data_IF_897483167512
#
_entry.id   IF_897483167512
#
_cell.length_a   1.000
_cell.length_b   1.000
_cell.length_c   1.000
_cell.angle_alpha   90.00
_cell.angle_beta   90.00
_cell.angle_gamma   90.00
#
_symmetry.space_group_name_H-M   'P 1'
#
loop_
_entity.id
_entity.type
_entity.pdbx_description
1 polymer ?
#
# COMPACT_ATOMS: atom_id res chain seq x y z
N UNK A 1 -3.67 -13.93 -14.33
CA UNK A 1 -3.31 -14.81 -13.18
C UNK A 1 -2.33 -15.99 -13.38
N UNK A 2 -2.34 -16.46 -14.75
CA UNK A 2 -1.51 -17.61 -15.48
C UNK A 2 -0.02 -17.09 -14.98
N UNK A 3 0.14 -15.71 -15.35
CA UNK A 3 1.62 -15.53 -16.07
C UNK A 3 2.79 -15.37 -14.37
N UNK A 4 2.44 -15.55 -13.28
CA UNK A 4 3.27 -15.68 -12.22
C UNK A 4 3.95 -16.93 -11.94
N UNK A 5 2.37 -17.63 -12.19
CA UNK A 5 3.41 -19.67 -11.71
C UNK A 5 3.97 -19.94 -13.09
N UNK A 6 3.34 -19.50 -13.90
CA UNK A 6 4.26 -19.53 -15.19
C UNK A 6 5.44 -19.52 -15.44
N UNK A 7 6.08 -17.78 -15.24
CA UNK A 7 7.04 -17.46 -14.89
C UNK A 7 8.29 -17.76 -13.42
N UNK A 8 7.47 -18.44 -12.53
CA UNK A 8 8.18 -19.17 -11.38
C UNK A 8 8.95 -20.53 -11.96
N UNK A 9 7.61 -20.91 -12.70
CA UNK A 9 8.02 -22.55 -13.13
C UNK A 9 9.31 -22.64 -14.11
N UNK A 10 8.89 -21.75 -15.23
CA UNK A 10 9.53 -21.96 -16.66
C UNK A 10 10.72 -20.62 -16.04
N UNK A 11 11.06 -20.17 -15.27
CA UNK A 11 12.23 -19.29 -15.59
C UNK A 11 12.55 -19.20 -14.35
N UNK A 12 12.06 -19.77 -13.37
CA UNK A 12 12.63 -19.57 -11.67
C UNK A 12 12.61 -17.71 -11.52
N UNK A 13 11.85 -17.12 -11.97
CA UNK A 13 11.49 -15.33 -12.18
C UNK A 13 10.30 -15.14 -10.95
N UNK A 14 10.31 -14.47 -10.06
CA UNK A 14 9.53 -13.69 -9.22
C UNK A 14 9.36 -12.36 -9.42
N UNK A 15 8.45 -12.12 -10.01
CA UNK A 15 7.84 -11.06 -10.81
C UNK A 15 8.11 -9.89 -10.07
N UNK A 16 7.41 -9.95 -8.44
CA UNK A 16 7.14 -9.32 -7.49
C UNK A 16 8.66 -9.04 -5.94
N UNK A 17 9.52 -10.20 -6.81
CA UNK A 17 10.62 -10.13 -6.25
C UNK A 17 10.60 -11.34 -4.72
N UNK A 18 11.02 -10.39 -3.36
CA UNK A 18 10.57 -10.82 -1.94
C UNK A 18 9.34 -10.78 -1.86
N UNK A 19 7.99 -9.39 -1.71
CA UNK A 19 7.21 -9.45 -1.52
C UNK A 19 6.07 -10.33 -1.79
N UNK A 20 5.20 -10.97 -1.30
CA UNK A 20 4.03 -11.82 -1.03
C UNK A 20 2.75 -11.29 -2.20
N UNK A 21 2.27 -12.71 -2.92
CA UNK A 21 1.14 -12.27 -3.63
C UNK A 21 2.19 -11.49 -4.99
N UNK A 22 0.50 -10.95 -5.86
CA UNK A 22 0.72 -10.79 -7.44
C UNK A 22 -0.48 -10.33 -7.34
N UNK A 23 -0.47 -9.20 -8.98
CA UNK A 23 -1.20 -8.07 -9.08
C UNK A 23 -2.90 -8.28 -8.68
N UNK A 24 -3.91 -7.72 -8.23
CA UNK A 24 -4.63 -7.79 -7.69
C UNK A 24 -4.64 -8.46 -6.13
N UNK A 25 -3.81 -9.12 -5.59
CA UNK A 25 -4.06 -9.17 -4.24
C UNK A 25 -3.82 -8.19 -3.33
N UNK A 26 -4.43 -8.03 -1.80
CA UNK A 26 -4.21 -7.39 -1.04
C UNK A 26 -2.93 -6.83 -0.18
N UNK A 27 -2.09 -8.34 -0.49
CA UNK A 27 -0.36 -8.40 -0.24
C UNK A 27 0.70 -7.46 -0.89
N UNK A 28 1.44 -6.84 -0.47
CA UNK A 28 2.59 -6.43 -1.09
C UNK A 28 2.86 -6.38 -2.79
N UNK A 29 3.19 -7.54 -3.11
CA UNK A 29 3.65 -7.63 -4.25
C UNK A 29 1.83 -7.43 -4.95
N UNK A 30 0.82 -7.42 -4.49
CA UNK A 30 -0.73 -7.13 -5.49
C UNK A 30 0.13 -5.54 -6.23
N UNK A 31 0.18 -4.76 -5.24
CA UNK A 31 0.10 -3.30 -5.60
C UNK A 31 1.69 -2.37 -5.49
N UNK A 32 2.46 -2.53 -5.28
CA UNK A 32 3.84 -2.40 -4.96
C UNK A 32 4.16 -2.05 -6.60
N UNK A 33 4.63 -1.05 -7.24
CA UNK A 33 5.61 -0.73 -8.83
C UNK A 33 6.50 -0.12 -8.31
N UNK A 34 7.60 -0.07 -9.30
CA UNK A 34 8.71 0.61 -9.57
C UNK A 34 8.36 2.09 -9.58
N UNK A 35 9.43 3.06 -8.71
CA UNK A 35 8.77 4.38 -9.13
C UNK A 35 10.14 5.33 -9.45
N UNK A 36 10.42 5.54 -10.38
CA UNK A 36 11.86 6.55 -10.84
C UNK A 36 11.39 7.70 -11.16
N UNK A 37 11.94 8.78 -10.80
CA UNK A 37 11.99 10.08 -10.73
C UNK A 37 13.23 10.38 -11.68
N UNK A 38 13.35 11.28 -12.86
CA UNK A 38 14.57 11.53 -13.20
C UNK A 38 14.24 13.62 -13.48
N UNK A 39 14.66 14.51 -13.04
CA UNK A 39 14.83 15.72 -12.63
C UNK A 39 15.87 16.26 -12.12
N UNK A 40 17.01 16.75 -13.41
CA UNK A 40 18.04 17.24 -12.53
C UNK A 40 18.62 18.10 -12.15
N UNK A 41 17.54 19.31 -12.38
CA UNK A 41 17.68 20.63 -11.89
C UNK A 41 17.46 20.46 -10.07
N UNK A 42 16.29 19.43 -9.97
CA UNK A 42 15.82 19.76 -8.82
C UNK A 42 15.59 18.13 -7.70
N UNK A 43 15.72 17.41 -8.13
CA UNK A 43 16.17 15.65 -7.69
C UNK A 43 17.69 15.52 -7.88
N UNK A 44 18.78 15.01 -6.53
CA UNK A 44 19.37 14.76 -6.66
C UNK A 44 19.67 13.74 -7.01
N UNK A 45 20.75 13.50 -7.70
CA UNK A 45 21.19 11.91 -8.30
C UNK A 45 21.51 11.23 -7.77
N UNK A 46 21.11 9.67 -7.26
CA UNK A 46 21.17 8.58 -7.12
C UNK A 46 20.84 8.59 -5.22
N UNK A 47 19.90 9.03 -5.03
CA UNK A 47 19.04 9.28 -4.29
C UNK A 47 18.04 8.30 -4.13
N UNK A 48 17.56 7.93 -2.60
CA UNK A 48 16.30 6.91 -2.79
C UNK A 48 15.48 7.38 -1.47
N UNK A 49 14.02 7.31 -1.29
CA UNK A 49 13.20 7.96 -0.63
C UNK A 49 12.73 6.28 0.15
N UNK A 50 12.42 6.13 1.21
CA UNK A 50 11.20 4.87 1.60
C UNK A 50 9.85 5.31 1.99
N UNK A 51 10.09 6.63 1.72
CA UNK A 51 8.22 7.29 1.90
C UNK A 51 7.26 6.64 1.01
N UNK A 52 6.20 6.22 1.64
CA UNK A 52 5.35 5.68 1.67
C UNK A 52 4.05 6.41 0.89
N UNK A 53 4.13 6.29 -1.22
CA UNK A 53 3.82 7.05 -1.83
C UNK A 53 2.54 5.94 -2.82
N UNK A 54 1.55 7.07 -3.05
CA UNK A 54 0.68 6.12 -4.47
C UNK A 54 0.92 6.89 -5.46
N UNK A 55 0.38 6.82 -6.67
CA UNK A 55 -0.20 7.14 -7.76
C UNK A 55 -1.00 8.55 -7.37
N UNK A 56 -1.66 8.71 -6.79
CA UNK A 56 -3.12 9.36 -6.83
C UNK A 56 -2.08 10.87 -6.22
N UNK A 57 -0.80 10.63 -5.40
CA UNK A 57 0.24 11.91 -4.92
C UNK A 57 0.34 12.41 -6.05
N UNK A 58 0.70 11.89 -7.80
CA UNK A 58 1.17 13.06 -8.87
C UNK A 58 0.44 13.80 -8.86
N UNK A 59 -0.76 14.12 -8.73
CA UNK A 59 -1.91 15.12 -9.19
C UNK A 59 -1.42 16.20 -8.26
N UNK A 60 -1.45 16.34 -6.98
CA UNK A 60 -1.01 17.22 -5.73
C UNK A 60 0.55 17.67 -6.12
N UNK A 61 1.48 16.98 -7.00
CA UNK A 61 2.67 17.36 -6.70
C UNK A 61 2.85 17.71 -7.99
N UNK A 62 1.98 17.73 -9.74
CA UNK A 62 1.94 18.42 -10.73
C UNK A 62 1.04 19.73 -10.18
N UNK A 63 0.60 19.94 -9.59
CA UNK A 63 -0.49 20.91 -9.08
C UNK A 63 0.92 21.80 -8.50
N UNK A 64 1.64 21.56 -7.41
CA UNK A 64 2.70 22.50 -7.01
C UNK A 64 3.65 23.03 -8.46
N UNK A 65 4.00 22.11 -8.69
CA UNK A 65 4.88 22.19 -10.32
C UNK A 65 4.03 23.75 -10.95
N UNK A 66 2.88 23.33 -11.29
CA UNK A 66 2.40 24.55 -11.96
C UNK A 66 1.72 25.86 -11.48
N UNK A 67 1.58 25.65 -10.28
CA UNK A 67 1.47 26.51 -9.34
C UNK A 67 -0.94 26.56 -9.38
N UNK A 68 -1.02 25.38 -9.80
CA UNK A 68 -2.39 25.12 -10.14
C UNK A 68 -2.83 24.10 -8.83
N UNK A 69 -3.71 24.36 -7.58
CA UNK A 69 -3.59 23.86 -6.82
C UNK A 69 -5.03 22.93 -7.40
N UNK A 70 -4.55 21.92 -6.71
CA UNK A 70 -5.01 20.26 -6.69
C UNK A 70 -6.40 20.53 -6.11
N UNK A 71 -7.66 19.72 -6.18
CA UNK A 71 -8.59 19.61 -5.94
C UNK A 71 -9.27 18.13 -5.55
N UNK A 72 -8.44 17.34 -5.33
CA UNK A 72 -8.58 15.59 -5.02
C UNK A 72 -8.35 15.61 -3.80
N UNK A 73 -9.66 14.63 -3.05
CA UNK A 73 -9.31 14.97 -1.34
C UNK A 73 -7.78 13.60 -1.36
N UNK A 74 -8.02 12.46 -1.97
CA UNK A 74 -6.91 11.51 -1.74
C UNK A 74 -5.36 12.33 -2.40
N UNK A 75 -5.05 13.49 -2.65
CA UNK A 75 -3.96 13.56 -3.48
C UNK A 75 -2.79 14.45 -2.17
N UNK A 76 -1.70 14.47 -2.47
CA UNK A 76 -0.40 14.72 -1.61
C UNK A 76 0.74 14.85 -2.58
N UNK A 77 0.94 15.99 -2.30
CA UNK A 77 2.53 16.39 -2.99
C UNK A 77 3.51 15.64 -2.38
N UNK A 78 4.36 15.04 -3.64
CA UNK A 78 5.37 14.57 -3.24
C UNK A 78 6.65 15.60 -2.86
N UNK A 79 6.59 16.46 -3.54
CA UNK A 79 7.57 17.52 -3.67
C UNK A 79 8.67 17.84 -3.20
N UNK A 80 8.04 18.38 -1.54
CA UNK A 80 9.12 18.08 -0.66
C UNK A 80 9.80 16.50 -0.45
N UNK A 81 9.51 15.60 -0.83
CA UNK A 81 10.39 13.95 -0.85
C UNK A 81 11.21 14.21 -1.95
N UNK A 82 11.08 14.43 -2.96
CA UNK A 82 11.96 14.72 -4.16
C UNK A 82 12.58 15.77 -4.12
N UNK A 83 13.00 16.60 -3.02
CA UNK A 83 13.42 17.67 -3.42
C UNK A 83 14.59 17.45 -1.68
N UNK A 84 14.54 16.18 -1.29
CA UNK A 84 14.93 15.44 0.19
C UNK A 84 14.96 16.19 1.10
N UNK A 85 13.92 17.01 1.14
CA UNK A 85 13.69 17.98 2.34
C UNK A 85 12.65 17.76 3.84
N UNK A 86 11.74 16.39 3.37
CA UNK A 86 11.11 15.60 4.64
C UNK A 86 11.01 13.97 3.98
N UNK A 87 11.02 13.31 4.96
CA UNK A 87 10.90 11.50 4.57
C UNK A 87 9.90 11.04 4.69
N UNK A 88 8.53 12.35 5.06
CA UNK A 88 7.12 11.90 5.03
C UNK A 88 6.30 12.71 4.12
N UNK A 89 5.20 12.11 3.63
CA UNK A 89 4.26 12.78 3.11
C UNK A 89 3.06 14.07 4.22
N UNK A 90 3.39 14.91 4.32
CA UNK A 90 2.39 15.96 5.30
C UNK A 90 0.80 16.21 4.65
N UNK A 91 0.46 15.47 5.73
CA UNK A 91 -1.10 15.57 5.54
C UNK A 91 -1.84 14.37 4.91
N UNK A 92 -0.83 13.11 4.83
CA UNK A 92 -1.27 12.03 3.98
C UNK A 92 -1.60 11.35 5.28
N UNK A 93 -3.00 10.79 5.48
CA UNK A 93 -3.50 9.84 6.88
C UNK A 93 -2.76 8.53 6.70
N UNK A 94 -3.00 7.86 5.59
CA UNK A 94 -2.63 6.71 4.96
C UNK A 94 -2.86 6.61 3.45
N UNK A 95 -2.39 5.48 3.24
CA UNK A 95 -2.87 4.70 1.89
C UNK A 95 -3.82 3.43 1.80
N UNK A 96 -4.92 3.75 1.37
CA UNK A 96 -6.02 2.83 1.20
C UNK A 96 -5.88 2.02 -0.48
N UNK A 97 -6.08 0.93 -0.39
CA UNK A 97 -5.93 0.08 -1.42
C UNK A 97 -6.81 -0.94 -1.49
N UNK A 98 -7.49 -1.20 -2.54
CA UNK A 98 -8.34 -2.27 -2.92
C UNK A 98 -8.35 -3.58 -3.73
N UNK A 99 -8.09 -4.59 -3.35
CA UNK A 99 -7.74 -6.37 -3.93
C UNK A 99 -8.55 -6.35 -4.67
N UNK A 100 -8.62 -7.13 -5.96
CA UNK A 100 -9.42 -7.17 -6.73
C UNK A 100 -11.33 -8.46 -6.55
N UNK A 101 -10.95 -8.48 -5.39
CA UNK A 101 -12.80 -9.11 -4.86
C UNK A 101 -12.93 -7.81 -3.54
N UNK A 102 -11.80 -6.64 -3.73
CA UNK A 102 -12.49 -5.55 -2.87
C UNK A 102 -12.53 -5.54 -1.63
N UNK A 103 -11.46 -6.81 -1.60
CA UNK A 103 -10.67 -6.36 0.43
C UNK A 103 -10.14 -5.08 0.54
N UNK A 104 -9.99 -3.95 1.19
CA UNK A 104 -9.53 -2.80 1.43
C UNK A 104 -7.79 -3.27 2.49
N UNK A 105 -7.61 -2.71 1.93
CA UNK A 105 -6.28 -2.66 2.62
C UNK A 105 -5.48 -1.11 3.40
N UNK A 106 -5.35 -0.93 4.66
CA UNK A 106 -4.80 0.46 5.10
C UNK A 106 -3.35 0.46 5.33
N UNK A 107 -2.57 1.15 4.84
CA UNK A 107 -1.30 1.25 5.26
C UNK A 107 -0.86 2.83 5.72
N UNK A 108 -0.45 2.72 6.91
CA UNK A 108 0.34 4.10 7.32
C UNK A 108 1.72 3.79 8.09
N UNK A 109 2.60 4.18 8.05
CA UNK A 109 4.14 3.86 8.27
C UNK A 109 4.14 2.29 8.10
N UNK A 110 4.89 1.25 9.11
CA UNK A 110 5.32 0.48 8.93
C UNK A 110 4.04 -0.22 9.02
N UNK A 111 2.60 0.05 9.30
CA UNK A 111 1.61 -1.14 9.71
C UNK A 111 0.83 -1.32 8.40
N UNK A 112 0.12 -2.81 8.22
CA UNK A 112 -0.70 -2.80 6.65
C UNK A 112 -1.41 -3.52 7.66
N UNK A 113 -3.20 -3.51 7.59
CA UNK A 113 -4.48 -3.96 7.82
C UNK A 113 -4.95 -4.41 6.28
N UNK A 114 -5.22 -5.53 6.50
CA UNK A 114 -6.00 -6.11 5.33
C UNK A 114 -7.54 -6.53 5.51
N UNK A 115 -8.70 -6.18 5.21
CA UNK A 115 -10.09 -6.33 6.02
C UNK A 115 -10.48 -7.29 5.23
N UNK A 116 -10.05 -8.92 5.30
CA UNK A 116 -10.17 -10.07 4.65
C UNK A 116 -9.10 -10.75 5.35
N UNK A 117 -9.45 -12.53 5.13
CA UNK A 117 -8.71 -13.01 5.35
C UNK A 117 -8.23 -13.88 3.61
N UNK A 118 -7.33 -14.35 3.53
CA UNK A 118 -6.57 -15.00 2.23
C UNK A 118 -6.11 -13.30 1.55
N UNK A 119 -5.59 -13.62 -0.05
CA UNK A 119 -5.06 -12.64 -0.88
C UNK A 119 -5.76 -12.13 -1.05
N UNK A 120 -7.24 -12.23 -1.45
CA UNK A 120 -8.50 -11.13 -1.63
C UNK A 120 -8.18 -10.34 -3.34
N UNK A 121 -7.37 -11.60 -3.94
CA UNK A 121 -7.03 -11.61 -5.40
C UNK A 121 -6.80 -13.17 -5.80
N UNK A 122 -5.75 -12.93 -6.41
CA UNK A 122 -5.65 -14.25 -7.53
C UNK A 122 -4.45 -15.50 -6.50
N UNK A 123 -3.83 -14.63 -5.98
CA UNK A 123 -3.20 -15.97 -4.65
C UNK A 123 -3.84 -17.22 -4.22
N UNK A 124 -3.50 -18.36 -4.27
CA UNK A 124 -4.51 -19.04 -3.27
C UNK A 124 -3.53 -19.00 -1.66
N UNK A 125 -4.87 -19.34 -0.61
CA UNK A 125 -6.26 -19.46 -0.88
C UNK A 125 -6.77 -17.70 -0.87
N UNK A 126 -7.69 -17.76 -1.72
CA UNK A 126 -7.94 -16.21 -2.68
C UNK A 126 -9.07 -15.58 -1.53
N UNK A 127 -9.90 -16.27 -1.00
CA UNK A 127 -10.72 -16.18 0.92
C UNK A 127 -11.03 -17.51 1.21
N UNK A 128 -10.60 -16.92 2.65
CA UNK A 128 -10.77 -17.82 3.66
C UNK A 128 -11.71 -17.36 4.85
N UNK A 129 -13.16 -18.02 4.82
CA UNK A 129 -14.36 -17.69 5.72
C UNK A 129 -14.02 -17.99 7.05
N UNK A 130 -14.66 -16.76 7.43
CA UNK A 130 -14.45 -16.69 9.01
C UNK A 130 -15.61 -17.67 10.04
N UNK A 131 -14.56 -18.53 10.75
CA UNK A 131 -14.75 -19.73 11.10
C UNK A 131 -16.25 -19.46 12.32
N UNK A 132 -15.66 -18.32 13.18
CA UNK A 132 -15.93 -17.57 13.95
C UNK A 132 -16.44 -16.45 14.27
N UNK A 133 -17.02 -15.65 15.74
CA UNK A 133 -16.10 -14.61 16.18
C UNK A 133 -14.64 -14.54 16.76
N UNK A 134 -14.13 -13.85 15.67
CA UNK A 134 -12.73 -13.38 15.95
C UNK A 134 -11.98 -12.86 15.00
N UNK A 135 -10.90 -13.81 14.36
CA UNK A 135 -10.25 -13.14 13.09
C UNK A 135 -10.92 -12.70 11.68
N UNK A 136 -11.23 -11.64 11.55
CA UNK A 136 -11.78 -11.48 10.63
C UNK A 136 -10.98 -10.60 9.78
N UNK A 137 -9.74 -10.11 10.05
CA UNK A 137 -8.84 -9.17 9.09
C UNK A 137 -7.00 -9.97 8.94
N UNK A 138 -6.61 -9.32 8.39
CA UNK A 138 -4.77 -10.24 8.83
C UNK A 138 -4.13 -8.47 8.64
N UNK A 139 -2.98 -8.58 9.64
CA UNK A 139 -2.22 -7.29 10.60
C UNK A 139 -0.54 -7.78 10.23
N UNK A 140 -0.03 -6.95 9.80
CA UNK A 140 1.67 -7.14 9.20
C UNK A 140 2.02 -5.66 9.75
N UNK A 141 3.49 -5.74 10.51
CA UNK A 141 4.41 -5.08 10.27
C UNK A 141 5.81 -4.99 9.08
N UNK A 142 5.78 -4.29 8.07
CA UNK A 142 6.06 -4.50 6.94
C UNK A 142 7.57 -3.81 7.41
N UNK A 143 7.85 -3.32 8.47
CA UNK A 143 9.31 -3.10 8.79
C UNK A 143 10.45 -4.35 9.16
N UNK A 144 9.34 -5.38 9.82
CA UNK A 144 10.17 -6.33 10.18
C UNK A 144 10.11 -7.53 9.29
N UNK A 145 8.75 -7.52 8.55
CA UNK A 145 8.05 -8.41 7.99
C UNK A 145 7.72 -8.11 6.63
N UNK A 146 8.35 -7.92 5.57
CA UNK A 146 8.50 -7.05 4.54
C UNK A 146 7.77 -8.33 3.85
N UNK A 147 7.74 -9.60 3.88
CA UNK A 147 7.10 -10.71 3.14
C UNK A 147 5.96 -10.90 3.55
N UNK A 148 5.15 -10.53 4.78
CA UNK A 148 3.76 -10.87 4.99
C UNK A 148 3.68 -11.75 5.87
N UNK A 149 4.55 -12.63 6.01
CA UNK A 149 4.71 -13.99 6.50
C UNK A 149 3.95 -14.36 7.71
N UNK A 150 4.07 -13.28 8.71
CA UNK A 150 3.85 -13.59 10.18
C UNK A 150 2.14 -12.34 10.29
N UNK A 151 1.31 -13.06 10.82
CA UNK A 151 0.03 -12.33 10.32
C UNK A 151 0.24 -12.21 11.91
N UNK A 152 0.20 -11.12 12.79
CA UNK A 152 0.11 -10.31 13.83
C UNK A 152 -1.45 -10.00 14.15
N UNK A 153 -2.26 -9.94 13.76
CA UNK A 153 -3.75 -9.48 13.87
C UNK A 153 -4.06 -9.74 15.27
N UNK A 154 -3.93 -10.96 15.95
CA UNK A 154 -5.02 -11.50 16.94
C UNK A 154 -3.84 -10.52 18.57
N UNK A 155 -2.43 -10.50 18.34
CA UNK A 155 -1.77 -10.08 19.44
C UNK A 155 -1.80 -9.07 19.19
N UNK A 156 -2.31 -7.72 18.02
CA UNK A 156 -1.89 -6.89 18.09
C UNK A 156 -3.07 -5.67 17.59
N UNK A 157 -4.12 -5.95 18.66
CA UNK A 157 -5.71 -5.61 18.70
C UNK A 157 -5.69 -4.15 18.64
N UNK A 158 -4.99 -3.01 19.71
CA UNK A 158 -4.96 -2.31 19.59
C UNK A 158 -4.86 -1.53 18.40
N UNK A 159 -3.58 -1.76 17.76
CA UNK A 159 -3.28 -1.65 16.28
C UNK A 159 -4.39 -2.14 15.44
N UNK A 160 -5.18 -2.87 15.24
CA UNK A 160 -5.61 -2.99 14.62
C UNK A 160 -7.30 -2.03 14.60
N UNK A 161 -7.23 -1.62 15.67
CA UNK A 161 -8.79 -1.46 16.03
C UNK A 161 -7.99 0.22 15.52
N UNK A 162 -6.88 0.60 15.92
CA UNK A 162 -6.52 1.96 15.10
C UNK A 162 -6.65 2.25 13.52
N UNK A 163 -5.95 1.33 13.12
CA UNK A 163 -5.83 1.29 11.69
C UNK A 163 -7.51 1.29 11.10
N UNK A 164 -8.53 0.43 11.64
CA UNK A 164 -9.41 0.12 11.13
C UNK A 164 -10.52 1.59 11.46
N UNK A 165 -9.91 2.41 12.30
CA UNK A 165 -10.57 3.90 13.15
C UNK A 165 -10.25 5.34 12.12
N UNK A 166 -9.01 4.99 11.39
CA UNK A 166 -8.55 6.06 10.20
C UNK A 166 -8.97 5.23 9.18
N UNK A 167 -9.25 4.55 8.55
CA UNK A 167 -9.63 3.72 7.58
C UNK A 167 -11.16 3.74 7.31
N UNK A 168 -12.13 3.75 8.32
CA UNK A 168 -13.41 4.66 8.52
C UNK A 168 -13.72 6.55 7.91
N UNK A 169 -12.40 6.75 8.78
CA UNK A 169 -12.52 8.42 8.61
C UNK A 169 -12.25 8.46 7.46
N UNK A 170 -11.22 8.22 6.61
CA UNK A 170 -11.16 8.31 5.24
C UNK A 170 -12.12 7.74 4.45
N UNK A 171 -13.08 6.96 5.08
CA UNK A 171 -13.89 6.60 3.39
C UNK A 171 -15.41 7.82 4.18
N UNK A 172 -15.20 8.14 5.21
CA UNK A 172 -16.68 9.33 5.75
C UNK A 172 -15.84 10.19 5.03
N UNK A 173 -14.82 10.94 5.00
CA UNK A 173 -14.90 11.93 3.74
C UNK A 173 -15.25 11.60 2.20
N UNK A 174 -15.89 10.86 1.82
CA UNK A 174 -16.09 10.37 0.57
C UNK A 174 -17.82 10.27 0.51
N UNK A 175 -18.10 10.76 1.59
CA UNK A 175 -19.52 11.02 1.21
C UNK A 175 -20.10 12.32 1.70
N UNK A 176 -19.02 13.42 1.31
CA UNK A 176 -19.82 14.80 2.00
C UNK A 176 -19.78 15.17 0.11
#
# INVERSE_FOLDING_TARGET
TYWRSDYIERFNHTSAGEFRGMKGDAYEGGHRIPFFVRWPAHVKANTTSNATTSLANLLATCGDLTGIKATSEDTYSIMPILKGQTKEIKGQPGIVVSSSIGYLTIRKGDWKLIEGLGSGGFTEPQKIEQVKEGVNGQLFNLKSDPKEANDVFETNQEKVKELRNLLQEIKGYKKR
#
